data_IF_141912244961
#
_entry.id   IF_141912244961
#
_cell.length_a   1.000
_cell.length_b   1.000
_cell.length_c   1.000
_cell.angle_alpha   90.00
_cell.angle_beta   90.00
_cell.angle_gamma   90.00
#
_symmetry.space_group_name_H-M   'P 1'
#
loop_
_entity.id
_entity.type
_entity.pdbx_description
1 polymer ?
#
# COMPACT_ATOMS: atom_id res chain seq x y z
N UNK A 1 13.15 25.26 -4.35
CA UNK A 1 13.82 24.72 -5.25
C UNK A 1 13.38 23.16 -5.26
N UNK A 2 12.66 22.58 -6.44
CA UNK A 2 12.52 21.61 -6.19
C UNK A 2 13.73 20.65 -6.72
N UNK A 3 14.25 19.68 -6.30
CA UNK A 3 15.44 19.45 -6.74
C UNK A 3 15.15 18.24 -7.58
N UNK A 4 15.81 18.36 -9.27
CA UNK A 4 15.59 17.54 -9.80
C UNK A 4 15.65 16.09 -9.27
N UNK A 5 14.57 15.14 -9.75
CA UNK A 5 14.24 13.98 -9.11
C UNK A 5 15.18 12.55 -9.01
N UNK A 6 16.32 12.56 -8.76
CA UNK A 6 16.88 11.03 -8.62
C UNK A 6 16.03 10.46 -8.31
N UNK A 7 16.28 9.11 -9.19
CA UNK A 7 15.77 8.04 -9.40
C UNK A 7 15.87 7.22 -8.25
N UNK A 8 15.04 7.08 -6.99
CA UNK A 8 15.55 6.18 -5.57
C UNK A 8 14.62 4.62 -5.56
N UNK A 9 15.20 3.67 -5.52
CA UNK A 9 14.97 2.87 -5.46
C UNK A 9 15.23 2.08 -4.32
N UNK A 10 13.71 1.85 -3.44
CA UNK A 10 14.46 1.68 -2.14
C UNK A 10 13.68 0.41 -1.88
N UNK A 11 13.87 -0.83 -1.40
CA UNK A 11 13.51 -1.99 -0.87
C UNK A 11 13.35 -2.04 0.85
N UNK A 12 12.06 -2.05 0.95
CA UNK A 12 11.81 -2.41 2.74
C UNK A 12 12.00 -4.20 3.11
N UNK A 13 12.56 -4.59 3.83
CA UNK A 13 12.47 -5.80 3.94
C UNK A 13 12.28 -6.51 5.50
N UNK A 14 11.97 -7.44 5.95
CA UNK A 14 12.06 -8.12 7.50
C UNK A 14 13.93 -8.02 7.29
N UNK A 15 14.17 -8.05 8.89
CA UNK A 15 15.90 -8.51 9.15
C UNK A 15 16.04 -9.77 8.74
N UNK A 16 16.84 -10.41 7.67
CA UNK A 16 17.02 -11.08 7.28
C UNK A 16 18.65 -10.75 6.45
N UNK A 17 19.70 -10.68 6.79
CA UNK A 17 21.32 -11.03 5.90
C UNK A 17 20.89 -12.07 4.92
N UNK A 18 20.65 -11.69 3.68
CA UNK A 18 20.40 -12.44 3.05
C UNK A 18 21.72 -12.61 1.84
N UNK A 19 22.16 -13.28 1.24
CA UNK A 19 23.35 -13.29 0.13
C UNK A 19 22.10 -12.29 -1.36
N UNK A 20 20.77 -12.35 -1.39
CA UNK A 20 20.22 -11.66 -1.93
C UNK A 20 19.89 -9.95 -1.76
N UNK A 21 20.29 -9.38 -0.31
CA UNK A 21 20.32 -8.38 -0.29
C UNK A 21 21.52 -8.30 -0.02
N UNK A 22 22.81 -8.40 -0.65
CA UNK A 22 23.65 -7.59 -0.77
C UNK A 22 23.82 -7.85 -2.24
N UNK A 23 23.20 -8.24 -3.09
CA UNK A 23 23.51 -8.37 -4.35
C UNK A 23 22.57 -7.15 -4.98
N UNK A 24 21.51 -7.27 -3.99
CA UNK A 24 20.58 -5.96 -4.81
C UNK A 24 21.49 -4.47 -4.32
N UNK A 25 21.85 -4.23 -3.09
CA UNK A 25 23.22 -3.59 -2.68
C UNK A 25 24.07 -3.19 -3.86
N UNK A 26 24.75 -4.49 -4.09
CA UNK A 26 25.81 -4.08 -5.14
C UNK A 26 24.87 -3.33 -6.48
N UNK A 27 23.90 -3.12 -7.03
CA UNK A 27 23.45 -2.59 -8.07
C UNK A 27 22.61 -1.51 -7.74
N UNK A 28 23.34 -0.68 -6.81
CA UNK A 28 22.84 0.71 -5.93
C UNK A 28 21.43 0.75 -5.36
N UNK A 29 20.84 -0.48 -4.90
CA UNK A 29 19.25 -0.45 -4.13
C UNK A 29 19.30 0.01 -2.81
N UNK A 30 18.70 0.50 -2.31
CA UNK A 30 18.49 1.16 -0.79
C UNK A 30 17.76 0.11 -0.19
N UNK A 31 18.66 -1.09 0.96
CA UNK A 31 17.64 -2.19 1.05
C UNK A 31 17.81 -1.61 2.67
N UNK A 32 16.54 -1.67 3.15
CA UNK A 32 16.01 -1.04 4.38
C UNK A 32 15.46 -2.31 5.32
N UNK A 33 15.83 -2.40 6.44
CA UNK A 33 14.95 -3.38 7.38
C UNK A 33 14.39 -2.87 8.07
N UNK A 34 13.25 -3.33 8.17
CA UNK A 34 11.71 -2.37 9.02
C UNK A 34 11.30 -3.55 9.17
N UNK A 35 11.64 -4.19 10.82
CA UNK A 35 10.87 -4.90 11.86
C UNK A 35 12.06 -6.68 11.36
N UNK A 36 11.36 -7.06 12.90
CA UNK A 36 12.21 -8.54 13.17
C UNK A 36 10.88 -9.43 13.14
N UNK A 37 10.05 -9.37 12.47
CA UNK A 37 8.70 -10.53 12.84
C UNK A 37 8.71 -10.95 11.10
N UNK A 38 7.89 -12.15 10.73
CA UNK A 38 7.39 -12.23 9.67
C UNK A 38 7.42 -11.46 8.47
N UNK A 39 6.45 -10.40 8.64
CA UNK A 39 6.32 -9.49 7.90
C UNK A 39 7.22 -8.05 7.93
N UNK A 40 6.85 -7.31 7.13
CA UNK A 40 7.80 -6.36 7.05
C UNK A 40 6.68 -5.20 8.06
N UNK A 41 7.41 -4.26 9.01
CA UNK A 41 6.80 -3.53 9.84
C UNK A 41 6.32 -2.21 8.78
N UNK A 42 5.50 -2.13 8.74
CA UNK A 42 5.16 -0.87 7.48
C UNK A 42 4.61 0.49 8.21
N UNK A 43 4.63 0.26 9.58
CA UNK A 43 4.56 1.90 10.31
C UNK A 43 6.01 1.99 10.35
N UNK A 44 7.31 1.69 10.75
CA UNK A 44 8.48 2.11 10.74
C UNK A 44 9.00 2.08 8.90
N UNK A 45 8.12 1.59 7.95
CA UNK A 45 8.38 1.87 7.03
C UNK A 45 8.06 3.53 6.55
N UNK A 46 6.86 3.85 6.39
CA UNK A 46 6.42 5.00 6.57
C UNK A 46 7.00 5.76 7.44
N UNK A 47 7.05 5.45 8.20
CA UNK A 47 8.37 6.80 9.28
C UNK A 47 9.55 6.50 8.37
N UNK A 48 9.89 5.92 7.59
CA UNK A 48 11.44 6.25 7.58
C UNK A 48 11.53 6.89 5.94
N UNK A 49 10.56 6.49 4.98
CA UNK A 49 10.24 7.27 3.76
C UNK A 49 9.47 9.03 4.47
N UNK A 50 8.92 9.58 5.72
CA UNK A 50 8.83 10.48 5.98
C UNK A 50 10.07 11.42 6.65
N UNK A 51 10.70 10.54 7.58
CA UNK A 51 12.33 11.30 7.60
C UNK A 51 12.93 11.07 6.35
N UNK A 52 12.90 11.29 5.59
CA UNK A 52 13.91 11.07 4.38
C UNK A 52 13.32 11.85 3.02
N UNK A 53 11.64 13.14 3.47
CA UNK A 53 10.98 14.22 2.68
C UNK A 53 10.04 12.97 1.65
N UNK A 54 9.88 11.97 1.72
CA UNK A 54 8.52 11.23 0.93
C UNK A 54 7.72 11.38 1.94
N UNK A 55 6.28 11.80 1.75
CA UNK A 55 5.63 12.64 2.77
C UNK A 55 4.43 12.27 2.00
N UNK A 56 4.09 11.54 0.64
CA UNK A 56 2.82 11.21 0.23
C UNK A 56 3.60 9.85 -0.84
N UNK A 57 2.71 8.79 -0.51
CA UNK A 57 3.28 6.80 -1.55
C UNK A 57 1.44 6.83 -2.51
N UNK A 58 2.04 6.35 -3.31
CA UNK A 58 0.94 6.02 -4.43
C UNK A 58 1.02 4.09 -3.69
N UNK A 59 0.14 3.78 -2.91
CA UNK A 59 0.41 2.62 -3.09
C UNK A 59 -1.35 2.00 -3.87
N UNK A 60 -0.42 1.04 -4.76
CA UNK A 60 -0.78 0.12 -6.45
C UNK A 60 -1.19 -1.03 -5.27
N UNK A 61 -0.92 -1.86 -4.32
CA UNK A 61 -0.93 -3.57 -3.90
C UNK A 61 -1.66 -3.98 -4.31
N UNK A 62 -1.43 -5.06 -4.29
CA UNK A 62 -2.20 -6.62 -4.29
C UNK A 62 -2.68 -6.81 -3.05
N UNK A 63 -4.44 -7.20 -2.72
CA UNK A 63 -4.90 -7.42 -1.95
C UNK A 63 -4.44 -7.35 -0.45
N UNK A 64 -3.71 -8.29 0.15
CA UNK A 64 -2.70 -8.61 1.31
C UNK A 64 -1.95 -7.36 1.81
N UNK A 65 -1.55 -6.32 0.75
CA UNK A 65 -0.59 -4.84 1.56
C UNK A 65 -2.08 -4.30 1.51
N UNK A 66 -2.66 -4.25 0.75
CA UNK A 66 -3.81 -3.39 0.95
C UNK A 66 -4.35 -3.45 2.53
N UNK A 67 -4.84 -4.32 2.66
CA UNK A 67 -5.41 -4.89 3.95
C UNK A 67 -4.61 -4.53 5.10
N UNK A 68 -3.03 -4.84 5.28
CA UNK A 68 -2.23 -4.55 6.04
C UNK A 68 -1.79 -2.80 6.59
N UNK A 69 -2.34 -2.41 5.28
CA UNK A 69 -2.47 -0.88 5.55
C UNK A 69 -3.43 -0.15 5.86
N UNK A 70 -4.58 -0.54 5.69
CA UNK A 70 -5.60 0.00 6.02
C UNK A 70 -5.63 -0.44 7.75
N UNK A 71 -5.51 -1.67 7.68
CA UNK A 71 -5.57 -2.31 9.41
C UNK A 71 -4.61 -1.70 10.39
N UNK A 72 -3.89 -1.02 9.68
CA UNK A 72 -2.66 -0.11 10.06
C UNK A 72 -2.88 1.29 10.37
N UNK A 73 -4.11 1.35 9.95
CA UNK A 73 -5.00 2.77 10.19
C UNK A 73 -3.60 4.05 9.02
N UNK A 74 -3.09 3.16 8.08
CA UNK A 74 -1.72 4.10 7.12
C UNK A 74 -2.37 4.83 5.70
N UNK A 75 -3.72 4.61 5.61
CA UNK A 75 -4.59 4.92 4.16
C UNK A 75 -4.92 6.16 4.77
N UNK A 76 -4.11 7.25 4.17
CA UNK A 76 -4.91 8.73 3.70
C UNK A 76 -5.92 9.14 2.89
N UNK A 77 -6.23 8.03 1.90
CA UNK A 77 -6.89 8.69 0.59
C UNK A 77 -6.90 7.27 -0.46
N UNK A 78 -8.53 6.83 -0.47
CA UNK A 78 -8.65 5.40 -1.38
C UNK A 78 -9.37 5.91 -2.88
N UNK A 79 -8.60 5.74 -3.93
CA UNK A 79 -9.07 6.03 -5.45
C UNK A 79 -9.44 4.46 -5.68
N UNK A 80 -10.20 3.65 -6.08
CA UNK A 80 -11.03 2.56 -6.48
C UNK A 80 -11.73 3.01 -7.75
N UNK A 81 -11.07 1.77 -9.34
CA UNK A 81 -11.52 1.88 -9.88
C UNK A 81 -12.34 0.17 -10.20
N UNK A 82 -13.19 0.51 -10.49
CA UNK A 82 -14.22 -0.43 -11.16
C UNK A 82 -14.68 -0.64 -12.42
N UNK A 83 -14.51 -1.64 -13.50
CA UNK A 83 -14.35 -1.92 -14.49
C UNK A 83 -16.08 -2.66 -14.63
N UNK A 84 -16.60 -2.45 -15.99
CA UNK A 84 -18.05 -2.85 -15.73
C UNK A 84 -17.72 -4.29 -16.61
N UNK A 85 -17.20 -5.33 -15.41
CA UNK A 85 -16.77 -6.55 -15.84
C UNK A 85 -17.03 -7.51 -14.59
N UNK A 86 -17.34 -8.72 -14.81
CA UNK A 86 -17.60 -9.55 -13.96
C UNK A 86 -16.92 -10.53 -13.67
N UNK A 87 -16.01 -10.94 -12.94
CA UNK A 87 -15.16 -12.32 -13.40
C UNK A 87 -15.59 -13.56 -12.39
N UNK A 88 -16.06 -13.56 -11.06
CA UNK A 88 -16.28 -14.08 -10.35
C UNK A 88 -15.30 -15.15 -9.85
N UNK A 89 -15.58 -16.25 -9.14
CA UNK A 89 -14.20 -17.47 -8.76
C UNK A 89 -13.82 -17.19 -7.30
N UNK A 90 -13.90 -18.10 -6.37
CA UNK A 90 -14.02 -18.07 -5.01
C UNK A 90 -12.40 -17.80 -4.51
N UNK A 91 -11.53 -18.26 -5.54
CA UNK A 91 -9.98 -18.04 -5.46
C UNK A 91 -9.79 -16.64 -6.00
N UNK A 92 -10.30 -15.89 -6.56
CA UNK A 92 -9.91 -14.70 -7.38
C UNK A 92 -9.72 -13.84 -6.59
N UNK A 93 -8.56 -12.86 -7.20
CA UNK A 93 -7.83 -11.79 -6.50
C UNK A 93 -8.50 -10.79 -6.11
N UNK A 94 -9.19 -10.47 -4.99
CA UNK A 94 -10.04 -9.31 -4.76
C UNK A 94 -9.10 -7.87 -3.79
N UNK A 95 -9.82 -6.93 -4.40
CA UNK A 95 -8.77 -5.41 -4.29
C UNK A 95 -8.27 -5.29 -2.20
N UNK A 96 -8.75 -6.16 -1.68
CA UNK A 96 -8.76 -6.18 0.09
C UNK A 96 -8.97 -7.68 -0.01
N UNK A 97 -7.44 -8.11 0.56
CA UNK A 97 -7.96 -9.52 1.02
C UNK A 97 -6.59 -9.77 2.57
N UNK A 98 -6.87 -10.81 3.24
CA UNK A 98 -6.32 -10.55 4.81
C UNK A 98 -7.43 -11.07 5.82
N UNK A 99 -7.44 -10.71 6.82
CA UNK A 99 -8.27 -11.18 8.11
C UNK A 99 -9.71 -11.24 7.88
N UNK A 100 -9.27 -9.39 7.16
CA UNK A 100 -10.92 -8.71 7.40
C UNK A 100 -11.21 -8.50 8.61
N UNK A 101 -12.83 -7.75 8.94
CA UNK A 101 -13.49 -7.02 9.82
C UNK A 101 -13.90 -8.18 10.23
N UNK A 102 -14.27 -8.63 11.38
CA UNK A 102 -15.62 -10.00 11.60
C UNK A 102 -16.57 -9.46 11.53
N UNK A 103 -17.12 -7.89 11.73
CA UNK A 103 -18.23 -7.31 11.85
C UNK A 103 -17.97 -6.03 10.74
N UNK A 104 -19.25 -5.65 10.51
CA UNK A 104 -19.86 -4.47 9.18
C UNK A 104 -19.36 -3.44 9.84
N UNK A 105 -19.77 -3.15 11.18
CA UNK A 105 -19.53 -2.00 12.30
C UNK A 105 -18.09 -2.18 12.16
N UNK A 106 -16.94 -2.40 12.16
CA UNK A 106 -16.10 -2.30 12.48
C UNK A 106 -15.11 -2.12 11.06
N UNK A 107 -16.15 -2.29 10.26
CA UNK A 107 -15.72 -1.92 8.31
C UNK A 107 -14.86 -0.66 8.39
N UNK A 108 -13.96 -0.49 7.61
CA UNK A 108 -13.37 1.41 7.20
C UNK A 108 -14.52 1.84 6.17
N UNK A 109 -15.37 2.59 7.03
CA UNK A 109 -15.94 3.30 6.54
C UNK A 109 -14.87 4.59 5.17
N UNK A 110 -15.69 5.18 4.19
CA UNK A 110 -15.31 6.02 3.16
C UNK A 110 -15.91 7.21 3.75
N UNK A 111 -15.37 8.75 4.25
CA UNK A 111 -16.06 9.91 3.92
C UNK A 111 -15.72 10.74 2.60
N UNK A 112 -16.32 11.57 2.43
CA UNK A 112 -16.17 12.92 1.37
C UNK A 112 -15.97 12.12 0.05
N UNK A 113 -17.01 11.28 -0.25
CA UNK A 113 -17.22 10.12 -1.23
C UNK A 113 -17.29 11.13 -2.88
N UNK A 114 -16.32 11.03 -3.17
CA UNK A 114 -16.54 11.61 -5.09
C UNK A 114 -16.56 10.44 -5.79
N UNK A 115 -18.18 9.79 -6.69
CA UNK A 115 -17.66 9.12 -7.71
C UNK A 115 -17.30 9.85 -8.89
N UNK A 116 -16.87 9.39 -10.01
CA UNK A 116 -16.53 9.91 -11.22
C UNK A 116 -16.75 8.70 -12.11
N UNK A 117 -16.80 9.23 -13.81
CA UNK A 117 -16.70 8.04 -14.65
C UNK A 117 -15.43 8.61 -15.70
N UNK A 118 -15.07 7.38 -15.49
CA UNK A 118 -13.13 7.37 -16.61
C UNK A 118 -13.94 6.50 -17.66
N UNK A 119 -14.20 7.17 -19.00
CA UNK A 119 -14.41 5.79 -20.00
C UNK A 119 -15.42 5.26 -19.56
N UNK A 120 -15.28 4.15 -19.39
CA UNK A 120 -16.45 3.12 -18.93
C UNK A 120 -16.63 2.67 -17.61
N UNK A 121 -15.07 3.13 -17.18
CA UNK A 121 -14.96 2.67 -15.61
C UNK A 121 -16.00 3.45 -14.60
N UNK A 122 -15.93 3.17 -13.17
CA UNK A 122 -16.36 4.30 -12.35
C UNK A 122 -15.19 3.83 -11.12
N UNK A 123 -14.82 5.46 -10.86
CA UNK A 123 -14.00 5.60 -10.10
C UNK A 123 -14.58 6.39 -8.54
N UNK A 124 -14.21 5.54 -7.69
CA UNK A 124 -14.63 6.05 -6.28
C UNK A 124 -13.21 6.78 -5.54
N UNK A 125 -13.71 7.83 -4.78
CA UNK A 125 -12.71 8.51 -4.14
C UNK A 125 -13.41 9.03 -3.33
N UNK A 126 -12.36 8.76 -1.83
CA UNK A 126 -13.06 9.04 -0.83
C UNK A 126 -11.92 8.96 0.38
N UNK A 127 -12.08 9.45 1.51
CA UNK A 127 -11.23 9.10 2.75
C UNK A 127 -11.83 8.17 3.89
N UNK A 128 -10.84 7.73 4.47
CA UNK A 128 -10.84 6.43 5.59
C UNK A 128 -11.45 7.16 6.61
N UNK A 129 -12.60 7.05 7.23
CA UNK A 129 -12.77 7.12 8.86
C UNK A 129 -12.88 5.74 9.42
N UNK A 130 -11.92 6.17 10.81
CA UNK A 130 -10.88 5.36 11.47
C UNK A 130 -11.91 5.50 13.32
#
# INVERSE_FOLDING_TARGET
>A
MYSTGDNYEWFFVRTRQTQKKKQLIEHGVKVICTGSGPRVDLVKAMKHLAENGILSVLLEGGGGLNWSMLEAKLVGKVVSFIAPKLLGGKESITLISGQGFERMALAVELENITVERFGEDICIIGYPKY
#
